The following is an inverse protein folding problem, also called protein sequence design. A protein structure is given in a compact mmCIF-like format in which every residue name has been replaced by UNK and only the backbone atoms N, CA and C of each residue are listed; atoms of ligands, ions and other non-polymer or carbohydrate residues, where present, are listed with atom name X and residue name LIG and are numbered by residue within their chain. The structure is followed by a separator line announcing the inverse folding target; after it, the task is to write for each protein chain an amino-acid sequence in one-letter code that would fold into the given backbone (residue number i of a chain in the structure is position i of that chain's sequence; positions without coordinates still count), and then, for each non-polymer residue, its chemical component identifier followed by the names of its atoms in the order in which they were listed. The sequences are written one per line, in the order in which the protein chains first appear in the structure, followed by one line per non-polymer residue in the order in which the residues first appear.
data_IF_132716094349
#
_entry.id   IF_132716094349
#
_cell.length_a   1.000
_cell.length_b   1.000
_cell.length_c   1.000
_cell.angle_alpha   90.00
_cell.angle_beta   90.00
_cell.angle_gamma   90.00
#
_symmetry.space_group_name_H-M   'P 1'
#
loop_
_entity.id
_entity.type
_entity.pdbx_description
1 polymer ?
#
# COMPACT_ATOMS: atom_id res chain seq x y z
N UNK A 1 -6.10 -17.76 -3.96
CA UNK A 1 -5.97 -17.18 -2.90
C UNK A 1 -5.10 -15.86 -3.98
N UNK A 2 -5.68 -14.41 -4.07
CA UNK A 2 -4.84 -13.47 -4.35
C UNK A 2 -3.70 -12.91 -3.56
N UNK A 3 -2.40 -13.18 -4.32
CA UNK A 3 -1.26 -13.24 -3.46
C UNK A 3 -1.18 -11.48 -3.29
N UNK A 4 -1.66 -10.70 -4.43
CA UNK A 4 -1.67 -9.47 -4.23
C UNK A 4 -2.97 -8.60 -3.61
N UNK A 5 -2.50 -7.57 -2.63
CA UNK A 5 -3.97 -6.93 -2.16
C UNK A 5 -4.43 -5.53 -3.11
N UNK A 6 -5.48 -5.40 -3.07
CA UNK A 6 -5.10 -3.89 -3.29
C UNK A 6 -6.26 -3.33 -2.38
N UNK A 7 -6.34 -2.02 -1.97
CA UNK A 7 -6.32 -1.37 -1.02
C UNK A 7 -7.54 0.13 -1.50
N UNK A 8 -8.65 0.29 -0.96
CA UNK A 8 -9.42 1.31 -1.21
C UNK A 8 -9.43 1.81 0.24
N UNK A 9 -9.50 3.30 0.40
CA UNK A 9 -10.47 4.18 1.29
C UNK A 9 -10.96 5.20 0.76
N UNK A 10 -11.53 6.19 1.79
CA UNK A 10 -12.02 7.37 1.47
C UNK A 10 -11.20 8.42 2.62
N UNK A 11 -10.50 9.55 1.93
CA UNK A 11 -10.12 10.53 3.30
C UNK A 11 -11.24 11.25 3.73
N UNK A 12 -11.13 12.13 5.00
CA UNK A 12 -12.27 12.95 5.61
C UNK A 12 -12.68 13.80 4.20
N UNK A 13 -11.95 13.95 3.60
CA UNK A 13 -12.71 14.90 2.50
C UNK A 13 -13.31 14.64 1.16
N UNK A 14 -13.37 12.88 1.46
CA UNK A 14 -14.34 12.14 0.60
C UNK A 14 -13.53 11.76 -0.93
N UNK A 15 -12.28 12.42 -0.97
CA UNK A 15 -11.59 11.72 -1.80
C UNK A 15 -11.27 9.84 -2.36
N UNK A 16 -11.69 9.53 -3.00
CA UNK A 16 -11.22 8.18 -2.86
C UNK A 16 -9.38 8.18 -3.20
N UNK A 17 -8.93 6.88 -2.35
CA UNK A 17 -7.61 6.62 -2.20
C UNK A 17 -7.70 5.23 -3.11
N UNK A 18 -7.08 4.71 -3.45
CA UNK A 18 -6.88 3.33 -4.44
C UNK A 18 -5.69 2.91 -4.44
N UNK A 19 -5.40 1.64 -4.27
CA UNK A 19 -3.73 1.39 -4.52
C UNK A 19 -3.43 -0.08 -4.46
N UNK A 20 -2.59 -0.52 -4.66
CA UNK A 20 -1.78 -1.86 -4.81
C UNK A 20 -0.38 -1.88 -4.72
N UNK A 21 -0.02 -3.18 -4.43
CA UNK A 21 1.68 -3.24 -4.02
C UNK A 21 2.40 -3.34 -5.80
N UNK A 22 3.20 -2.09 -5.93
CA UNK A 22 4.22 -2.18 -7.13
C UNK A 22 4.51 -0.84 -7.24
N UNK A 23 5.95 -0.70 -8.11
CA UNK A 23 6.43 0.49 -8.37
C UNK A 23 6.10 1.23 -9.40
N UNK A 24 6.12 2.65 -9.10
CA UNK A 24 6.07 3.56 -10.48
C UNK A 24 7.42 4.13 -11.16
N UNK A 25 7.97 3.15 -11.36
CA UNK A 25 9.45 3.63 -12.36
C UNK A 25 9.04 2.92 -13.63
N UNK A 26 9.70 3.67 -14.70
CA UNK A 26 9.75 3.39 -15.67
C UNK A 26 8.23 3.27 -16.59
N UNK A 27 8.53 2.54 -16.90
CA UNK A 27 7.30 2.14 -17.89
C UNK A 27 5.73 1.57 -16.92
N UNK A 28 6.10 1.51 -15.49
CA UNK A 28 5.07 0.93 -14.62
C UNK A 28 4.20 2.10 -14.23
N UNK A 29 4.86 3.84 -14.07
CA UNK A 29 3.55 4.66 -14.01
C UNK A 29 2.22 4.38 -14.93
N UNK A 30 2.43 3.86 -16.33
CA UNK A 30 1.49 3.58 -17.16
C UNK A 30 0.87 2.36 -16.78
N UNK A 31 1.72 1.40 -16.50
CA UNK A 31 0.81 -0.17 -16.36
C UNK A 31 0.38 0.22 -14.99
N UNK A 32 0.55 0.84 -13.99
CA UNK A 32 -0.23 0.80 -12.66
C UNK A 32 -1.46 2.09 -12.59
N UNK A 33 -1.65 2.92 -13.59
CA UNK A 33 -2.74 3.78 -13.72
C UNK A 33 -3.64 3.01 -15.25
N UNK A 34 -2.79 2.13 -15.68
CA UNK A 34 -4.29 1.45 -16.71
C UNK A 34 -4.77 0.00 -15.75
N UNK A 35 -4.05 -0.32 -15.37
CA UNK A 35 -4.31 -1.31 -13.77
C UNK A 35 -5.36 -0.54 -12.69
N UNK A 36 -5.41 0.45 -12.40
CA UNK A 36 -6.16 0.91 -11.33
C UNK A 36 -7.19 1.80 -12.27
N UNK A 37 -7.14 1.90 -12.99
CA UNK A 37 -8.54 2.50 -14.28
C UNK A 37 -9.32 1.08 -14.32
N UNK A 38 -8.68 -0.05 -14.87
CA UNK A 38 -9.46 -0.93 -14.27
C UNK A 38 -10.08 -1.94 -13.61
N UNK A 39 -9.49 -1.53 -12.40
CA UNK A 39 -9.85 -2.03 -11.41
C UNK A 39 -10.59 -1.33 -10.75
N UNK A 40 -10.67 -0.21 -10.74
CA UNK A 40 -11.63 0.65 -10.18
C UNK A 40 -13.19 0.28 -11.27
N UNK A 41 -13.18 0.17 -12.55
CA UNK A 41 -14.01 0.10 -13.85
C UNK A 41 -14.94 -1.07 -13.20
N UNK A 42 -14.14 -1.98 -12.87
CA UNK A 42 -14.72 -3.28 -12.00
C UNK A 42 -15.37 -3.39 -11.04
N UNK A 43 -14.57 -2.74 -9.81
CA UNK A 43 -15.44 -2.70 -8.41
C UNK A 43 -16.24 -1.46 -8.76
N UNK A 44 -16.38 -0.79 -8.68
CA UNK A 44 -17.37 0.64 -8.97
C UNK A 44 -17.62 1.39 -10.38
N UNK A 45 -18.40 0.81 -11.04
CA UNK A 45 -18.73 0.88 -12.41
C UNK A 45 -19.58 2.62 -12.26
N UNK A 46 -20.10 2.70 -11.28
CA UNK A 46 -20.85 4.06 -11.15
C UNK A 46 -19.67 5.04 -10.99
N UNK A 47 -18.62 5.06 -11.10
CA UNK A 47 -17.97 6.09 -10.67
C UNK A 47 -17.43 6.50 -12.49
N UNK A 48 -17.95 5.73 -13.50
CA UNK A 48 -17.21 6.02 -15.05
C UNK A 48 -16.01 6.36 -15.03
N UNK A 49 -15.73 6.85 -15.95
CA UNK A 49 -14.18 7.80 -16.46
C UNK A 49 -13.70 8.81 -15.43
N UNK A 50 -13.22 8.28 -14.16
CA UNK A 50 -12.33 9.11 -13.82
C UNK A 50 -10.68 9.76 -14.06
N UNK A 51 -10.28 11.07 -13.72
CA UNK A 51 -9.09 11.04 -13.98
C UNK A 51 -8.70 10.98 -12.68
N UNK A 52 -7.05 10.82 -12.44
CA UNK A 52 -6.52 10.76 -10.79
C UNK A 52 -5.82 12.00 -10.49
N UNK A 53 -6.27 12.92 -9.32
CA UNK A 53 -5.74 14.10 -8.98
C UNK A 53 -4.31 14.44 -8.46
N UNK A 54 -3.69 12.58 -7.85
CA UNK A 54 -2.60 12.22 -7.13
C UNK A 54 -2.08 11.32 -7.42
N UNK A 55 -0.68 10.91 -7.33
CA UNK A 55 0.09 9.65 -7.54
C UNK A 55 1.61 9.17 -7.02
N UNK A 56 1.31 8.66 -5.92
CA UNK A 56 2.69 8.12 -5.43
C UNK A 56 3.05 6.68 -5.05
N UNK A 57 4.33 6.45 -5.09
CA UNK A 57 4.98 5.11 -4.48
C UNK A 57 5.88 5.06 -3.00
N UNK A 58 5.94 4.01 -2.75
CA UNK A 58 6.55 3.85 -1.62
C UNK A 58 7.09 2.70 -1.60
N UNK A 59 8.43 2.42 -0.48
CA UNK A 59 8.98 0.88 -0.64
C UNK A 59 8.25 0.58 0.77
N UNK A 60 8.10 -0.79 0.74
CA UNK A 60 7.60 -1.99 1.84
C UNK A 60 8.80 -2.54 2.34
N UNK A 61 9.06 -2.44 3.56
CA UNK A 61 9.64 -3.37 4.25
C UNK A 61 9.74 -4.70 4.49
N UNK A 62 9.67 -5.57 3.46
CA UNK A 62 9.44 -6.90 3.46
C UNK A 62 10.31 -8.17 3.90
N UNK A 63 9.45 -9.18 4.64
CA UNK A 63 10.27 -10.21 5.22
C UNK A 63 10.16 -11.73 4.81
N UNK A 64 10.96 -12.31 4.41
CA UNK A 64 10.71 -13.77 3.70
C UNK A 64 9.41 -14.78 4.65
N UNK A 65 9.18 -14.58 5.87
CA UNK A 65 8.15 -15.16 6.31
C UNK A 65 6.82 -14.10 6.62
N UNK A 66 6.66 -13.10 6.07
CA UNK A 66 5.64 -12.01 6.58
C UNK A 66 5.65 -11.32 7.79
N UNK A 67 6.63 -12.16 8.94
CA UNK A 67 6.55 -11.48 10.15
C UNK A 67 7.33 -9.96 10.52
N UNK A 68 7.05 -9.09 11.00
CA UNK A 68 8.49 -8.18 11.50
C UNK A 68 8.87 -8.61 12.30
N UNK A 69 9.93 -7.76 11.88
CA UNK A 69 11.32 -7.66 13.22
C UNK A 69 11.36 -7.55 14.27
N UNK A 70 11.75 -7.61 15.03
CA UNK A 70 11.97 -7.18 16.22
C UNK A 70 13.69 -7.05 16.41
N UNK A 71 14.18 -6.09 16.73
CA UNK A 71 15.57 -6.31 17.37
C UNK A 71 15.91 -5.54 18.10
N UNK A 72 16.82 -6.41 19.32
CA UNK A 72 17.43 -5.62 20.38
C UNK A 72 19.09 -5.59 20.48
N UNK A 73 19.18 -3.94 20.22
CA UNK A 73 20.29 -3.88 19.52
C UNK A 73 21.66 -3.68 21.25
N UNK A 74 21.14 -3.44 22.28
CA UNK A 74 21.27 -3.08 23.89
C UNK A 74 20.79 -3.25 24.54
N UNK A 75 20.85 -2.54 26.05
CA UNK A 75 20.16 -2.66 26.88
C UNK A 75 19.45 -1.22 26.36
N UNK A 76 17.97 -1.30 26.77
CA UNK A 76 17.09 -0.22 26.28
C UNK A 76 17.33 0.17 24.87
N UNK A 77 17.95 -0.60 23.71
CA UNK A 77 18.27 -0.11 22.65
C UNK A 77 17.07 -1.18 21.75
N UNK A 78 16.29 -0.66 21.78
CA UNK A 78 15.32 -1.98 20.31
C UNK A 78 14.58 -0.89 18.98
N UNK A 79 14.57 -1.77 18.04
CA UNK A 79 13.90 -1.30 16.70
C UNK A 79 12.89 -2.33 16.07
N UNK A 80 12.11 -1.71 15.55
CA UNK A 80 11.11 -2.37 14.93
C UNK A 80 11.22 -2.90 13.17
N UNK A 81 11.04 -3.67 12.27
CA UNK A 81 10.89 -3.18 11.14
C UNK A 81 10.62 -4.37 10.13
N UNK A 82 9.83 -4.34 8.76
CA UNK A 82 9.81 -5.68 8.29
C UNK A 82 8.20 -5.55 8.17
N UNK A 83 7.43 -4.46 8.30
CA UNK A 83 5.93 -4.81 8.44
C UNK A 83 5.13 -5.64 7.38
N UNK A 84 5.92 -5.93 6.42
CA UNK A 84 5.13 -6.47 5.12
C UNK A 84 3.87 -6.00 4.45
N UNK A 85 3.40 -4.49 4.59
CA UNK A 85 2.66 -3.78 4.28
C UNK A 85 1.73 -3.18 4.89
N UNK A 86 1.14 -4.11 6.44
CA UNK A 86 0.66 -3.66 6.91
C UNK A 86 1.58 -3.03 8.11
N UNK A 87 2.27 -2.10 8.13
CA UNK A 87 2.74 -1.15 9.17
C UNK A 87 1.81 -0.71 10.02
N UNK A 88 0.26 0.48 9.47
CA UNK A 88 -0.31 0.90 10.81
C UNK A 88 -0.58 0.35 11.69
N UNK A 89 -1.71 -1.01 11.34
CA UNK A 89 -2.14 -1.09 12.82
C UNK A 89 -1.11 -1.53 13.81
N UNK A 90 -0.13 -2.53 13.28
CA UNK A 90 0.46 -3.19 14.32
C UNK A 90 1.65 -2.39 14.57
N UNK A 91 1.78 -1.12 13.88
CA UNK A 91 2.92 -0.07 14.02
C UNK A 91 2.54 1.09 15.26
N UNK A 92 1.33 1.11 15.19
CA UNK A 92 0.36 1.82 16.54
C UNK A 92 0.31 1.00 17.95
N UNK A 93 0.64 -0.26 17.74
CA UNK A 93 0.13 -1.17 18.76
C UNK A 93 1.55 -1.23 19.70
N UNK A 94 2.59 -1.57 18.87
CA UNK A 94 3.92 -1.72 19.28
C UNK A 94 4.39 -0.24 19.73
N UNK A 95 4.18 0.85 19.29
CA UNK A 95 4.99 2.25 19.94
C UNK A 95 5.18 2.89 19.04
#
# INVERSE_FOLDING_TARGET
TRTILSSFRLDRSGRLVFGSVGALRNTGTAIHKAWARRALAKLYPQLGSIAFDHEWYGQIGMTTDALPRFHKFGRNVVGFSGYNGRGISPGTVFG
#
